data_IF_762913045914
#
_entry.id   IF_762913045914
#
_cell.length_a   1.000
_cell.length_b   1.000
_cell.length_c   1.000
_cell.angle_alpha   90.00
_cell.angle_beta   90.00
_cell.angle_gamma   90.00
#
_symmetry.space_group_name_H-M   'P 1'
#
loop_
_entity.id
_entity.type
_entity.pdbx_description
1 polymer ?
#
# COMPACT_ATOMS: atom_id res chain seq x y z
N UNK A 1 5.91 -38.45 0.84
CA UNK A 1 5.63 -37.60 -0.65
C UNK A 1 5.14 -36.86 -0.31
N UNK A 2 5.28 -35.97 0.69
CA UNK A 2 6.36 -34.80 0.55
C UNK A 2 7.06 -34.19 -0.99
N UNK A 3 6.09 -33.03 -1.31
CA UNK A 3 6.78 -31.91 -2.01
C UNK A 3 5.27 -31.10 -2.16
N UNK A 4 5.30 -29.70 -1.94
CA UNK A 4 6.27 -28.68 -1.53
C UNK A 4 5.60 -27.51 -1.62
N UNK A 5 5.07 -26.81 -0.46
CA UNK A 5 4.03 -25.46 -0.10
C UNK A 5 4.62 -24.55 0.08
N UNK A 6 6.25 -24.61 -0.45
CA UNK A 6 6.98 -23.58 0.20
C UNK A 6 7.02 -22.23 -0.41
N UNK A 7 5.91 -21.72 -1.84
CA UNK A 7 6.23 -20.68 -2.40
C UNK A 7 4.92 -19.78 -2.33
N UNK A 8 3.58 -20.26 -0.70
CA UNK A 8 2.67 -19.42 -1.10
C UNK A 8 3.22 -18.42 0.10
N UNK A 9 4.27 -18.65 1.15
CA UNK A 9 4.53 -17.84 1.97
C UNK A 9 5.28 -16.47 1.99
N UNK A 10 5.75 -16.52 1.00
CA UNK A 10 7.17 -15.16 0.32
C UNK A 10 6.41 -14.12 -0.01
N UNK A 11 5.02 -13.96 -0.44
CA UNK A 11 4.64 -12.55 -0.83
C UNK A 11 3.75 -11.55 -0.27
N UNK A 12 3.58 -12.02 1.27
CA UNK A 12 2.72 -11.42 2.24
C UNK A 12 3.46 -9.87 2.35
N UNK A 13 4.38 -9.55 1.99
CA UNK A 13 4.69 -8.36 2.98
C UNK A 13 4.58 -7.48 1.25
N UNK A 14 3.36 -7.22 1.62
CA UNK A 14 2.53 -6.10 1.29
C UNK A 14 2.40 -4.85 2.27
N UNK A 15 3.38 -3.56 1.69
CA UNK A 15 3.28 -2.36 2.31
C UNK A 15 2.24 -1.77 3.68
N UNK A 16 3.14 -1.85 4.90
CA UNK A 16 2.69 -1.43 6.03
C UNK A 16 1.64 -0.09 5.77
N UNK A 17 0.57 -0.03 6.21
CA UNK A 17 -0.02 0.74 7.03
C UNK A 17 -1.06 -0.18 8.25
N UNK A 18 -0.28 -0.45 9.37
CA UNK A 18 -0.01 -1.11 9.84
C UNK A 18 0.48 -2.90 10.08
N UNK A 19 1.36 -2.81 10.42
CA UNK A 19 2.47 -4.07 10.84
C UNK A 19 1.50 -5.60 10.31
N UNK A 20 1.88 -5.44 8.89
CA UNK A 20 2.25 -7.06 8.21
C UNK A 20 1.04 -8.02 8.11
N UNK A 21 -0.02 -6.82 7.78
CA UNK A 21 -1.36 -8.06 7.24
C UNK A 21 -2.31 -6.45 6.58
N UNK A 22 -2.44 -6.61 5.35
CA UNK A 22 -3.10 -5.94 4.57
C UNK A 22 -4.75 -6.17 5.25
N UNK A 23 -5.42 -5.57 5.83
CA UNK A 23 -6.62 -5.49 6.22
C UNK A 23 -7.56 -5.37 4.70
N UNK A 24 -8.74 -5.72 4.22
CA UNK A 24 -9.52 -5.67 3.23
C UNK A 24 -10.66 -5.33 3.65
N UNK A 25 -11.59 -3.61 3.45
CA UNK A 25 -13.06 -3.75 4.08
C UNK A 25 -13.76 -4.38 2.95
N UNK A 26 -14.51 -4.85 3.18
CA UNK A 26 -15.87 -5.50 1.83
C UNK A 26 -17.34 -5.26 2.49
N UNK A 27 -17.85 -3.61 2.14
CA UNK A 27 -19.63 -3.55 2.76
C UNK A 27 -20.18 -4.39 2.01
N UNK A 28 -21.21 -4.50 2.87
CA UNK A 28 -22.37 -5.11 2.62
C UNK A 28 -22.90 -5.37 0.47
N UNK A 29 -22.14 -3.87 0.09
CA UNK A 29 -22.35 -3.78 -1.25
C UNK A 29 -21.24 -5.08 -1.72
N UNK A 30 -20.51 -5.58 -1.45
CA UNK A 30 -19.18 -6.34 -2.01
C UNK A 30 -18.01 -5.66 -2.42
N UNK A 31 -17.92 -4.72 -3.07
CA UNK A 31 -16.99 -3.90 -2.94
C UNK A 31 -15.57 -3.97 -2.29
N UNK A 32 -14.88 -4.41 -2.60
CA UNK A 32 -13.28 -4.17 -2.17
C UNK A 32 -12.95 -3.38 -1.87
N UNK A 33 -12.14 -3.29 -0.77
CA UNK A 33 -11.11 -1.57 -0.68
C UNK A 33 -9.66 -1.95 0.20
N UNK A 34 -8.75 -1.47 -0.20
CA UNK A 34 -7.59 -1.97 0.22
C UNK A 34 -7.38 -0.93 1.42
N UNK A 35 -8.11 -0.14 2.24
CA UNK A 35 -8.05 0.46 3.77
C UNK A 35 -9.20 0.62 3.83
N UNK A 36 -10.30 0.90 4.91
CA UNK A 36 -11.09 1.32 5.69
C UNK A 36 -11.02 3.08 5.78
N UNK A 37 -10.01 3.52 5.28
CA UNK A 37 -9.46 5.02 4.83
C UNK A 37 -9.45 5.76 4.00
N UNK A 38 -9.50 4.80 2.49
CA UNK A 38 -9.34 5.00 0.97
C UNK A 38 -10.57 4.42 0.50
N UNK A 39 -11.73 4.79 0.88
CA UNK A 39 -12.98 4.83 0.18
C UNK A 39 -13.27 5.19 -1.32
N UNK A 40 -12.28 5.77 -1.72
CA UNK A 40 -12.83 6.19 -2.95
C UNK A 40 -11.67 5.17 -4.12
N UNK A 41 -11.03 4.49 -3.68
CA UNK A 41 -9.92 3.00 -4.51
C UNK A 41 -10.68 1.78 -4.60
N UNK A 42 -11.37 1.82 -4.92
CA UNK A 42 -12.11 -0.11 -5.22
C UNK A 42 -11.06 -1.00 -6.65
N UNK A 43 -11.15 -1.96 -5.55
CA UNK A 43 -10.21 -2.85 -6.02
C UNK A 43 -10.73 -4.25 -6.18
N UNK A 44 -11.87 -4.29 -6.72
CA UNK A 44 -12.60 -5.38 -6.61
C UNK A 44 -14.42 -5.46 -6.58
N UNK A 45 -14.30 -6.73 -6.67
CA UNK A 45 -15.70 -6.97 -6.08
C UNK A 45 -15.85 -8.75 -5.52
N UNK A 46 -16.66 -8.79 -4.20
CA UNK A 46 -16.08 -10.53 -3.97
C UNK A 46 -17.73 -11.56 -4.60
N UNK A 47 -18.70 -10.67 -4.83
CA UNK A 47 -19.51 -10.96 -5.91
C UNK A 47 -19.11 -11.59 -7.14
N UNK A 48 -18.25 -11.08 -7.97
CA UNK A 48 -17.91 -11.29 -9.08
C UNK A 48 -16.34 -11.95 -9.34
N UNK A 49 -15.48 -12.21 -8.01
CA UNK A 49 -14.42 -12.60 -8.39
C UNK A 49 -14.11 -12.98 -6.60
N UNK A 50 -13.41 -14.26 -6.69
CA UNK A 50 -12.58 -14.46 -5.29
C UNK A 50 -12.07 -13.15 -4.11
N UNK A 51 -11.65 -13.08 -3.44
CA UNK A 51 -10.46 -12.34 -2.57
C UNK A 51 -9.11 -13.05 -3.25
N UNK A 52 -8.65 -13.75 -3.42
CA UNK A 52 -7.53 -14.33 -3.58
C UNK A 52 -7.08 -13.68 -4.75
N UNK A 53 -8.30 -13.77 -6.26
CA UNK A 53 -8.04 -13.38 -7.77
C UNK A 53 -8.12 -11.70 -6.86
N UNK A 54 -8.87 -11.13 -6.65
CA UNK A 54 -9.62 -9.44 -6.77
C UNK A 54 -7.42 -9.35 -5.83
N UNK A 55 -7.04 -10.16 -4.73
CA UNK A 55 -5.95 -9.58 -4.38
C UNK A 55 -4.56 -9.85 -5.30
N UNK A 56 -4.83 -10.71 -6.10
CA UNK A 56 -3.48 -11.42 -7.33
C UNK A 56 -3.93 -10.46 -7.96
N UNK A 57 -4.80 -9.97 -8.52
CA UNK A 57 -5.11 -9.44 -10.10
C UNK A 57 -5.26 -7.90 -10.17
N UNK A 58 -5.68 -7.42 -9.33
CA UNK A 58 -5.62 -5.68 -8.65
C UNK A 58 -4.56 -5.03 -9.26
N UNK A 59 -4.51 -4.68 -10.13
CA UNK A 59 -3.55 -3.33 -10.98
C UNK A 59 -2.79 -2.57 -9.69
N UNK A 60 -3.83 -2.01 -8.61
CA UNK A 60 -3.79 -0.99 -7.76
C UNK A 60 -3.12 -2.10 -6.50
N UNK A 61 -3.54 -3.01 -5.58
CA UNK A 61 -2.89 -3.58 -5.50
C UNK A 61 -1.07 -3.64 -5.27
N UNK A 62 -1.16 -4.57 -6.58
CA UNK A 62 0.06 -4.73 -7.32
C UNK A 62 1.11 -3.32 -7.25
N UNK A 63 0.54 -2.11 -7.10
CA UNK A 63 1.37 -0.80 -7.45
C UNK A 63 1.56 -0.91 -5.67
N UNK A 64 0.39 -0.59 -4.50
CA UNK A 64 0.78 -0.79 -3.32
C UNK A 64 1.70 -1.71 -3.05
N UNK A 65 1.72 -2.52 -3.53
CA UNK A 65 2.68 -3.85 -2.80
C UNK A 65 4.63 -3.58 -3.58
N UNK A 66 4.47 -2.72 -4.55
CA UNK A 66 5.66 -2.35 -5.02
C UNK A 66 6.58 -0.96 -4.70
N UNK A 67 6.48 -0.72 -3.19
CA UNK A 67 7.10 0.43 -2.30
C UNK A 67 8.32 1.38 -2.92
N UNK A 68 9.26 0.28 -3.63
CA UNK A 68 10.42 0.55 -4.02
C UNK A 68 9.34 1.72 -5.14
N UNK A 69 9.29 1.58 -5.83
CA UNK A 69 8.10 2.64 -6.82
C UNK A 69 7.61 4.20 -6.87
N UNK A 70 7.20 4.17 -5.15
CA UNK A 70 6.81 4.79 -4.62
C UNK A 70 7.39 5.67 -5.00
N UNK A 71 6.43 7.55 -5.35
CA UNK A 71 7.45 9.06 -5.47
C UNK A 71 7.65 9.12 -4.28
N UNK A 72 8.75 10.20 -4.21
CA UNK A 72 9.42 11.11 -3.49
C UNK A 72 10.43 10.32 -2.67
N UNK A 73 10.14 10.69 -1.48
CA UNK A 73 11.23 10.17 -0.75
C UNK A 73 11.11 8.96 0.03
N UNK A 74 9.56 8.08 -0.25
CA UNK A 74 9.40 7.27 0.06
C UNK A 74 9.89 5.71 -0.77
N UNK A 75 10.40 6.03 -2.38
CA UNK A 75 10.86 4.79 -2.95
C UNK A 75 12.14 4.78 -2.91
N UNK A 76 13.03 6.24 -2.33
CA UNK A 76 14.17 5.63 -1.96
C UNK A 76 14.48 5.55 -0.07
N UNK A 77 13.36 5.38 0.41
CA UNK A 77 13.68 5.35 1.82
C UNK A 77 13.73 4.28 2.29
N UNK A 78 14.78 3.53 3.34
CA UNK A 78 15.35 2.80 3.82
C UNK A 78 14.57 1.66 4.73
N UNK A 79 13.11 2.28 4.82
CA UNK A 79 12.24 1.77 5.76
C UNK A 79 10.79 1.57 4.77
N UNK A 80 11.25 1.57 3.36
CA UNK A 80 9.94 1.57 2.57
C UNK A 80 9.28 0.24 2.75
N UNK A 81 10.16 -0.80 2.73
CA UNK A 81 9.61 -2.26 2.66
C UNK A 81 8.75 -2.50 4.25
N UNK A 82 9.16 -1.86 5.03
CA UNK A 82 8.31 -1.78 6.85
C UNK A 82 7.61 -0.80 6.71
N UNK A 83 7.62 0.35 6.81
CA UNK A 83 6.66 1.48 6.74
C UNK A 83 5.98 1.99 5.70
N UNK A 84 6.30 2.03 4.48
CA UNK A 84 5.25 2.15 3.16
C UNK A 84 4.28 3.25 3.07
N UNK A 85 4.10 4.43 4.66
CA UNK A 85 3.49 5.45 4.58
C UNK A 85 2.07 4.91 4.61
N UNK A 86 0.94 5.75 5.31
CA UNK A 86 -0.59 5.52 5.16
C UNK A 86 -0.87 5.99 3.80
N UNK A 87 -1.68 5.04 2.97
CA UNK A 87 -1.96 5.73 1.63
C UNK A 87 -2.59 6.23 1.57
N UNK A 88 -3.58 6.39 2.45
CA UNK A 88 -5.03 7.19 2.50
C UNK A 88 -4.70 8.51 2.86
N UNK A 89 -3.87 8.83 3.55
CA UNK A 89 -3.23 10.38 3.26
C UNK A 89 -2.31 10.83 2.11
N UNK A 90 -1.38 9.63 1.61
CA UNK A 90 -0.81 10.11 0.79
C UNK A 90 -2.15 10.39 -0.71
N UNK A 91 -3.00 9.58 -0.70
CA UNK A 91 -4.23 9.87 -1.66
C UNK A 91 -4.82 11.05 -1.07
N UNK A 92 -5.00 11.98 -0.56
CA UNK A 92 -5.70 12.74 0.15
C UNK A 92 -4.87 14.12 -0.44
N UNK A 93 -3.83 13.87 -0.68
CA UNK A 93 -2.74 14.58 -0.60
C UNK A 93 -2.62 14.99 -2.33
N UNK A 94 -3.07 13.88 -2.95
CA UNK A 94 -3.38 14.12 -4.51
C UNK A 94 -2.45 12.91 -4.86
N UNK A 95 -1.83 11.82 -4.01
CA UNK A 95 -1.15 10.79 -5.31
C UNK A 95 -1.32 9.87 -4.04
N UNK A 96 -1.46 8.97 -4.42
CA UNK A 96 -1.81 7.05 -4.17
C UNK A 96 -0.26 6.54 -3.76
N UNK A 97 0.98 7.08 -4.37
CA UNK A 97 1.82 6.04 -4.62
C UNK A 97 2.89 8.03 -4.18
N UNK A 98 1.92 8.73 -3.76
CA UNK A 98 3.04 9.74 -2.54
C UNK A 98 3.50 9.56 -1.54
N UNK A 99 4.20 10.33 -0.69
CA UNK A 99 4.59 10.19 0.74
C UNK A 99 3.47 11.21 1.42
N UNK A 100 3.31 10.13 2.61
CA UNK A 100 2.45 10.58 3.46
C UNK A 100 3.08 11.48 4.20
N UNK A 101 2.22 12.70 3.93
CA UNK A 101 2.42 13.96 4.97
C UNK A 101 2.49 14.14 6.06
N UNK A 102 2.53 12.67 7.21
CA UNK A 102 2.48 12.83 8.58
C UNK A 102 4.19 11.88 8.94
N UNK A 103 4.83 11.69 7.97
CA UNK A 103 6.20 10.89 7.94
C UNK A 103 6.80 11.93 8.31
N UNK A 104 7.21 10.97 9.52
CA UNK A 104 8.62 11.94 10.46
C UNK A 104 9.76 12.14 9.48
N UNK A 105 10.10 11.28 8.65
CA UNK A 105 11.15 11.81 8.20
C UNK A 105 10.75 12.78 6.72
N UNK A 106 10.11 12.72 6.36
CA UNK A 106 9.77 13.80 5.39
C UNK A 106 9.62 14.84 5.56
N UNK A 107 8.75 15.09 6.55
CA UNK A 107 9.33 16.88 7.25
C UNK A 107 10.63 17.04 7.64
N UNK A 108 12.00 16.25 7.37
CA UNK A 108 13.05 16.19 7.79
C UNK A 108 13.85 17.03 6.56
N UNK A 109 13.02 16.49 5.45
CA UNK A 109 13.49 16.61 4.14
C UNK A 109 13.44 17.57 3.43
N UNK A 110 12.17 17.60 3.44
CA UNK A 110 11.00 19.48 3.18
C UNK A 110 12.09 20.29 3.65
N UNK A 111 12.42 20.36 4.82
CA UNK A 111 13.45 21.64 5.65
C UNK A 111 14.61 21.95 4.43
N UNK A 112 15.53 20.58 4.42
CA UNK A 112 16.14 20.72 4.14
C UNK A 112 16.37 20.99 2.18
N UNK A 113 15.98 21.14 1.50
CA UNK A 113 15.63 21.27 0.33
C UNK A 113 15.04 22.84 0.01
N UNK A 114 14.13 23.30 0.38
CA UNK A 114 13.63 25.23 1.17
C UNK A 114 14.80 25.52 1.66
N UNK A 115 15.64 24.81 2.41
CA UNK A 115 16.67 25.44 3.10
C UNK A 115 18.11 26.10 1.77
N UNK A 116 17.96 25.75 0.82
CA UNK A 116 19.01 25.81 -0.17
C UNK A 116 18.55 26.72 -1.38
N UNK A 117 17.39 27.32 -1.27
CA UNK A 117 17.39 28.87 -2.02
C UNK A 117 17.71 29.70 -1.50
#
# INVERSE_FOLDING_TARGET
MSSSSSAVQANLYVAAAQLGKASYLYPPSGTVLPCNFLLEVEVGNIRTASLEEIVRESEVLSRLRHSRRFKGPCGQCRYNMLCSGCRAKAYISGDLEGSDPTCLLYMQTWSREEGKN
#
